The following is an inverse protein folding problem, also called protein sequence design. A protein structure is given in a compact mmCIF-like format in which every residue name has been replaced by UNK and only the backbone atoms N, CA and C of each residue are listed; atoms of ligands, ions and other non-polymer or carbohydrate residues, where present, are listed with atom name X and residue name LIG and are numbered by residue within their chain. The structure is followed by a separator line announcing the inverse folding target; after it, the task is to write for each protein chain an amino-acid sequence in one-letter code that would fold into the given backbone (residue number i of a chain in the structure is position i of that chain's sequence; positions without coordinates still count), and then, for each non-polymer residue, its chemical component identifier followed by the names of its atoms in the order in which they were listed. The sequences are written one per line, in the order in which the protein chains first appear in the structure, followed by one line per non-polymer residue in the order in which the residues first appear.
data_IF_951789621237
#
_entry.id   IF_951789621237
#
_cell.length_a   1.000
_cell.length_b   1.000
_cell.length_c   1.000
_cell.angle_alpha   90.00
_cell.angle_beta   90.00
_cell.angle_gamma   90.00
#
_symmetry.space_group_name_H-M   'P 1'
#
loop_
_entity.id
_entity.type
_entity.pdbx_description
1 polymer ?
#
# COMPACT_ATOMS: atom_id res chain seq x y z
N UNK A 1 -20.73 1.53 15.19
CA UNK A 1 -20.01 3.16 14.50
C UNK A 1 -20.79 4.30 14.19
N UNK A 2 -20.51 5.10 14.94
CA UNK A 2 -21.09 6.51 15.32
C UNK A 2 -19.95 7.70 15.26
N UNK A 3 -19.37 7.92 13.93
CA UNK A 3 -18.98 8.47 13.78
C UNK A 3 -18.97 8.79 11.81
N UNK A 4 -19.42 10.41 12.12
CA UNK A 4 -19.75 10.85 10.38
C UNK A 4 -19.09 11.14 9.81
N UNK A 5 -17.71 11.52 10.39
CA UNK A 5 -16.27 12.21 8.87
C UNK A 5 -15.85 10.35 8.23
N UNK A 6 -15.58 10.68 7.23
CA UNK A 6 -15.13 9.08 6.77
C UNK A 6 -14.12 9.74 5.40
N UNK A 7 -12.87 9.01 5.24
CA UNK A 7 -11.86 8.31 4.31
C UNK A 7 -12.56 7.74 3.35
N UNK A 8 -12.63 7.86 2.27
CA UNK A 8 -13.43 6.93 1.07
C UNK A 8 -11.63 6.66 0.41
N UNK A 9 -11.14 5.42 0.50
CA UNK A 9 -9.64 4.94 -0.48
C UNK A 9 -10.26 4.04 -1.74
N UNK A 10 -9.92 4.77 -2.82
CA UNK A 10 -10.16 4.21 -4.20
C UNK A 10 -8.97 3.29 -4.68
N UNK A 11 -9.53 2.07 -4.06
CA UNK A 11 -8.59 0.85 -4.52
C UNK A 11 -7.68 0.86 -6.32
N UNK A 12 -8.79 1.02 -6.86
CA UNK A 12 -9.07 1.23 -8.79
C UNK A 12 -7.96 2.47 -8.99
N UNK A 13 -7.90 3.07 -8.21
CA UNK A 13 -7.00 4.33 -8.62
C UNK A 13 -5.13 4.11 -7.93
N UNK A 14 -5.25 3.50 -6.64
CA UNK A 14 -4.05 2.50 -6.15
C UNK A 14 -3.06 1.89 -7.14
N UNK A 15 -4.42 0.77 -8.06
CA UNK A 15 -3.93 -0.50 -8.88
C UNK A 15 -3.33 0.66 -9.84
N UNK A 16 -4.12 1.51 -10.66
CA UNK A 16 -3.77 2.77 -12.16
C UNK A 16 -2.31 2.77 -11.81
N UNK A 17 -2.32 3.76 -10.53
CA UNK A 17 -1.06 4.30 -10.55
C UNK A 17 0.06 3.55 -10.01
N UNK A 18 -0.49 2.14 -9.67
CA UNK A 18 0.80 1.43 -10.01
C UNK A 18 1.46 0.38 -10.86
N UNK A 19 0.60 0.85 -11.54
CA UNK A 19 0.86 0.20 -13.83
C UNK A 19 1.23 1.27 -14.10
N UNK A 20 1.23 2.36 -14.06
CA UNK A 20 1.51 3.83 -14.18
C UNK A 20 3.47 3.62 -14.04
N UNK A 21 4.02 3.28 -12.65
CA UNK A 21 5.06 3.58 -12.02
C UNK A 21 5.87 2.22 -13.29
N UNK A 22 5.25 0.76 -13.02
CA UNK A 22 5.77 0.27 -13.55
C UNK A 22 6.04 -0.17 -15.39
N UNK A 23 5.14 0.82 -15.87
CA UNK A 23 5.37 0.89 -17.09
C UNK A 23 6.77 2.23 -17.44
N UNK A 24 6.69 3.12 -16.92
CA UNK A 24 7.54 3.96 -16.85
C UNK A 24 8.99 3.98 -15.64
N UNK A 25 8.98 2.16 -15.22
CA UNK A 25 9.92 1.76 -14.67
C UNK A 25 10.77 0.54 -15.20
N UNK A 26 10.58 0.36 -16.49
CA UNK A 26 10.57 -1.29 -16.93
C UNK A 26 11.99 -1.63 -16.04
N UNK A 27 11.64 -3.10 -16.14
CA UNK A 27 13.10 -3.90 -15.75
C UNK A 27 13.26 -3.76 -14.24
N UNK A 28 13.21 -2.53 -13.52
CA UNK A 28 13.33 -2.50 -11.97
C UNK A 28 12.73 -2.88 -11.19
N UNK A 29 12.56 -3.43 -10.00
CA UNK A 29 12.25 -3.64 -8.63
C UNK A 29 11.56 -2.79 -8.27
N UNK A 30 10.04 -2.83 -8.06
CA UNK A 30 9.54 -1.76 -7.10
C UNK A 30 9.11 -1.72 -5.98
N UNK A 31 9.27 -0.88 -5.02
CA UNK A 31 9.01 -1.28 -3.51
C UNK A 31 7.87 -0.44 -2.77
N UNK A 32 6.72 -0.74 -2.64
CA UNK A 32 5.18 0.03 -2.54
C UNK A 32 5.50 0.35 -0.93
N UNK A 33 6.17 1.76 -0.69
CA UNK A 33 5.94 2.25 0.67
C UNK A 33 4.89 2.38 1.19
N UNK A 34 4.21 1.97 2.28
CA UNK A 34 3.20 1.71 3.12
C UNK A 34 3.53 2.00 4.92
N UNK A 35 4.59 3.32 4.47
CA UNK A 35 4.68 3.84 6.39
C UNK A 35 3.32 4.84 6.31
N UNK A 36 3.76 4.73 8.11
CA UNK A 36 2.16 5.46 8.35
C UNK A 36 0.70 4.84 8.01
N UNK A 37 0.36 4.12 8.04
CA UNK A 37 -0.59 3.34 7.84
C UNK A 37 -0.51 3.60 6.70
N UNK A 38 0.05 3.24 5.69
CA UNK A 38 0.07 3.34 4.59
C UNK A 38 -0.39 5.18 3.64
N UNK A 39 0.37 5.90 4.72
CA UNK A 39 0.50 7.72 4.28
C UNK A 39 -1.30 7.52 4.63
N UNK A 40 -2.17 7.02 5.61
CA UNK A 40 -3.80 7.08 6.30
C UNK A 40 -4.48 6.37 4.96
N UNK A 41 -3.96 5.69 4.08
CA UNK A 41 -4.96 4.75 3.53
C UNK A 41 -4.97 3.87 4.01
N UNK A 42 -4.31 3.26 5.08
CA UNK A 42 -4.79 1.92 5.30
C UNK A 42 -4.14 0.64 4.77
N UNK A 43 -2.83 0.37 5.93
CA UNK A 43 -1.84 -0.61 5.07
C UNK A 43 -2.56 -2.05 4.45
N UNK A 44 -3.00 -2.36 5.56
CA UNK A 44 -3.40 -3.77 5.44
C UNK A 44 -4.00 -3.78 3.89
N UNK A 45 -5.08 -2.70 3.34
CA UNK A 45 -5.99 -2.38 2.40
C UNK A 45 -4.87 -2.13 1.08
N UNK A 46 -4.05 -1.29 1.03
CA UNK A 46 -2.98 -1.16 0.61
C UNK A 46 -2.16 -2.36 -0.27
N UNK A 47 -1.20 -2.98 1.25
CA UNK A 47 -0.61 -4.22 0.63
C UNK A 47 -1.23 -5.30 -0.12
N UNK A 48 -2.79 -4.90 -0.03
CA UNK A 48 -3.99 -6.64 -0.80
C UNK A 48 -3.72 -5.53 -1.64
N UNK A 49 -3.94 -4.68 -2.27
CA UNK A 49 -3.98 -3.96 -3.64
C UNK A 49 -3.34 -3.94 -4.87
N UNK A 50 -1.84 -4.07 -4.02
CA UNK A 50 -0.59 -3.64 -4.49
C UNK A 50 0.19 -5.12 -4.42
N UNK A 51 -0.85 -6.22 -4.46
CA UNK A 51 0.11 -7.35 -4.41
C UNK A 51 1.10 -7.86 -5.55
N UNK A 52 1.17 -7.33 -6.63
CA UNK A 52 2.28 -7.42 -7.53
C UNK A 52 3.45 -7.05 -7.23
N UNK A 53 3.38 -5.96 -6.24
CA UNK A 53 4.99 -5.27 -5.99
C UNK A 53 5.85 -5.78 -5.15
N UNK A 54 7.06 -5.66 -5.93
CA UNK A 54 8.27 -7.07 -5.58
C UNK A 54 8.55 -6.76 -4.17
N UNK A 55 8.32 -5.68 -3.10
CA UNK A 55 8.10 -5.66 -1.98
C UNK A 55 7.90 -4.29 -1.29
N UNK A 56 7.82 -4.48 0.19
CA UNK A 56 7.19 -3.03 0.98
C UNK A 56 8.09 -2.48 1.76
N UNK A 57 8.01 -1.44 1.88
CA UNK A 57 8.95 -0.57 2.85
C UNK A 57 8.26 0.44 3.82
N UNK A 58 8.55 0.12 4.91
CA UNK A 58 7.76 0.67 6.34
C UNK A 58 9.16 1.48 6.79
N UNK A 59 8.25 2.33 7.84
CA UNK A 59 9.48 2.94 9.06
C UNK A 59 9.53 2.41 10.62
N UNK A 60 8.82 1.47 11.09
CA UNK A 60 8.98 1.01 12.57
C UNK A 60 9.01 -1.05 11.68
N UNK A 61 9.46 -1.32 13.02
CA UNK A 61 9.28 -2.54 13.25
C UNK A 61 7.77 -3.84 13.32
N UNK A 62 7.00 -2.18 13.62
CA UNK A 62 5.60 -2.80 13.92
C UNK A 62 4.84 -2.78 13.14
N UNK A 63 4.93 -1.92 12.01
CA UNK A 63 3.95 -2.45 10.63
C UNK A 63 4.94 -3.08 9.64
N UNK A 64 6.18 -3.55 9.90
CA UNK A 64 6.61 -4.92 9.33
C UNK A 64 5.90 -5.51 9.65
N UNK A 65 6.06 -5.93 10.89
CA UNK A 65 5.22 -7.28 11.56
C UNK A 65 3.89 -7.16 11.37
N UNK A 66 2.98 -6.33 11.38
CA UNK A 66 1.36 -6.29 11.23
C UNK A 66 1.41 -6.24 9.42
N UNK A 67 2.23 -5.84 8.58
CA UNK A 67 1.97 -6.68 7.27
C UNK A 67 2.18 -8.24 6.92
N UNK A 68 3.32 -8.46 8.38
CA UNK A 68 3.22 -10.38 7.97
C UNK A 68 2.42 -10.87 8.59
N UNK A 69 1.71 -10.47 9.93
CA UNK A 69 0.27 -10.90 10.21
C UNK A 69 -0.81 -10.71 8.86
N UNK A 70 -1.07 -10.13 7.98
CA UNK A 70 -2.03 -10.38 7.20
C UNK A 70 -1.37 -11.22 5.39
N UNK A 71 -0.35 -12.16 5.53
CA UNK A 71 0.19 -12.72 4.30
C UNK A 71 1.27 -11.70 3.67
#
# INVERSE_FOLDING_TARGET
MTRLARAIIDISALRHNFQQVRKSAPGCRILAVVKADAYGHGAARVARALDETDGFAVARMEEGAALRAIG
#
